data_IF_572567283164
#
_entry.id   IF_572567283164
#
_cell.length_a   1.000
_cell.length_b   1.000
_cell.length_c   1.000
_cell.angle_alpha   90.00
_cell.angle_beta   90.00
_cell.angle_gamma   90.00
#
_symmetry.space_group_name_H-M   'P 1'
#
loop_
_entity.id
_entity.type
_entity.pdbx_description
1 polymer ?
#
# COMPACT_ATOMS: atom_id res chain seq x y z
N UNK A 1 16.09 -1.63 -36.22
CA UNK A 1 14.63 -0.73 -36.86
C UNK A 1 12.98 -0.69 -36.12
N UNK A 2 12.61 0.62 -35.90
CA UNK A 2 11.80 0.62 -34.85
C UNK A 2 10.39 -0.15 -35.83
N UNK A 3 9.67 -1.33 -35.44
CA UNK A 3 8.53 -1.82 -35.50
C UNK A 3 7.25 -1.00 -35.08
N UNK A 4 6.86 -0.22 -36.38
CA UNK A 4 5.87 1.01 -36.39
C UNK A 4 4.69 -0.23 -36.18
N UNK A 5 4.41 -1.33 -36.38
CA UNK A 5 3.01 -2.07 -36.54
C UNK A 5 2.20 -1.57 -35.41
N UNK A 6 0.89 -1.09 -35.45
CA UNK A 6 -0.20 -0.96 -35.31
C UNK A 6 -1.06 -2.36 -34.83
N UNK A 7 -0.57 -2.96 -35.33
CA UNK A 7 -1.05 -4.95 -34.53
C UNK A 7 0.02 -5.48 -34.94
N UNK A 8 0.41 -6.07 -33.83
CA UNK A 8 1.42 -7.12 -34.18
C UNK A 8 0.96 -8.68 -33.24
N UNK A 9 0.89 -9.45 -34.23
CA UNK A 9 0.37 -10.74 -33.12
C UNK A 9 1.98 -11.47 -33.21
N UNK A 10 1.91 -11.86 -31.69
CA UNK A 10 3.20 -12.48 -31.44
C UNK A 10 2.60 -13.93 -30.79
N UNK A 11 3.20 -14.77 -31.44
CA UNK A 11 2.80 -16.21 -30.63
C UNK A 11 4.28 -16.57 -30.43
N UNK A 12 4.24 -16.63 -29.11
CA UNK A 12 5.04 -17.31 -27.75
C UNK A 12 6.43 -16.22 -27.61
N UNK A 13 5.76 -14.77 -27.88
CA UNK A 13 6.99 -13.69 -27.63
C UNK A 13 8.10 -13.92 -26.22
N UNK A 14 8.93 -14.22 -26.33
CA UNK A 14 9.92 -13.40 -25.44
C UNK A 14 10.15 -11.83 -25.25
N UNK A 15 9.86 -11.51 -23.95
CA UNK A 15 10.28 -9.98 -24.04
C UNK A 15 10.88 -9.81 -22.88
N UNK A 16 12.03 -9.27 -22.88
CA UNK A 16 12.73 -9.07 -21.82
C UNK A 16 12.55 -8.08 -20.91
N UNK A 17 13.56 -7.20 -20.79
CA UNK A 17 12.73 -5.86 -20.00
C UNK A 17 12.08 -4.59 -21.01
N UNK A 18 10.99 -4.69 -20.64
CA UNK A 18 9.85 -4.32 -21.27
C UNK A 18 9.67 -2.72 -20.75
N UNK A 19 9.56 -1.64 -21.27
CA UNK A 19 8.92 -0.30 -20.78
C UNK A 19 8.04 -0.02 -21.47
N UNK A 20 6.88 0.50 -20.72
CA UNK A 20 5.54 1.15 -21.52
C UNK A 20 5.05 1.84 -20.68
N UNK A 21 3.97 2.65 -20.99
CA UNK A 21 3.18 3.45 -20.16
C UNK A 21 1.45 2.50 -19.41
N UNK A 22 1.38 1.61 -19.98
CA UNK A 22 0.46 0.57 -19.77
C UNK A 22 0.68 -1.31 -20.28
N UNK A 23 0.08 -2.07 -19.94
CA UNK A 23 -0.02 -3.24 -20.11
C UNK A 23 -1.00 -3.50 -19.74
N UNK A 24 -2.32 -4.18 -20.78
CA UNK A 24 -3.53 -5.07 -20.56
C UNK A 24 -3.76 -6.22 -21.24
N UNK A 25 -4.05 -7.01 -20.04
CA UNK A 25 -4.00 -8.52 -20.27
C UNK A 25 -5.33 -9.08 -20.30
N UNK A 26 -6.01 -9.80 -20.93
CA UNK A 26 -7.22 -10.39 -20.81
C UNK A 26 -6.96 -11.64 -20.11
N UNK A 27 -5.85 -12.54 -20.03
CA UNK A 27 -5.85 -13.31 -18.83
C UNK A 27 -5.30 -13.38 -17.77
N UNK A 28 -4.33 -14.08 -17.21
CA UNK A 28 -3.89 -14.45 -15.87
C UNK A 28 -2.42 -13.28 -16.27
N UNK A 29 -2.00 -12.67 -15.00
CA UNK A 29 -0.60 -12.23 -15.09
C UNK A 29 0.27 -13.01 -13.67
N UNK A 30 1.09 -13.89 -14.47
CA UNK A 30 1.71 -14.69 -13.32
C UNK A 30 3.48 -14.70 -13.19
N UNK A 31 4.03 -14.51 -12.49
CA UNK A 31 5.48 -14.89 -12.43
C UNK A 31 5.73 -16.34 -11.30
N UNK A 32 7.00 -16.87 -11.82
CA UNK A 32 7.46 -18.25 -11.99
C UNK A 32 8.67 -18.20 -11.05
N UNK A 33 8.98 -16.99 -10.84
CA UNK A 33 10.12 -16.60 -10.87
C UNK A 33 10.09 -16.22 -9.18
N UNK A 34 11.08 -16.01 -8.10
CA UNK A 34 11.29 -15.50 -6.98
C UNK A 34 11.18 -13.86 -6.39
N UNK A 35 11.39 -13.55 -7.77
CA UNK A 35 10.85 -11.50 -7.81
C UNK A 35 9.28 -11.55 -7.32
N UNK A 36 8.47 -12.23 -7.73
CA UNK A 36 6.48 -12.29 -7.59
C UNK A 36 6.30 -10.86 -8.67
N UNK A 37 5.41 -10.15 -8.26
CA UNK A 37 4.87 -9.22 -8.29
C UNK A 37 4.26 -8.40 -7.56
N UNK A 38 4.95 -6.78 -7.67
CA UNK A 38 4.80 -5.81 -6.57
C UNK A 38 5.31 -4.45 -7.59
N UNK A 39 5.86 -3.69 -6.47
CA UNK A 39 6.22 -2.36 -6.97
C UNK A 39 7.62 -2.33 -6.99
N UNK A 40 8.11 -1.04 -8.02
CA UNK A 40 9.34 -0.92 -8.46
C UNK A 40 9.92 0.13 -7.52
N UNK A 41 10.97 0.97 -7.15
CA UNK A 41 12.06 1.46 -6.82
C UNK A 41 11.37 3.14 -7.34
N UNK A 42 10.90 3.89 -5.92
CA UNK A 42 10.28 5.18 -5.82
C UNK A 42 8.91 4.90 -6.22
N UNK A 43 8.57 4.05 -6.06
CA UNK A 43 6.95 3.97 -5.45
C UNK A 43 6.39 3.91 -4.43
N UNK A 44 7.24 3.62 -3.31
CA UNK A 44 7.70 3.81 -1.99
C UNK A 44 8.08 4.48 -1.46
N UNK A 45 7.40 5.28 0.45
CA UNK A 45 7.66 5.79 0.60
C UNK A 45 8.04 5.95 2.51
N UNK A 46 8.20 6.78 3.37
CA UNK A 46 7.66 6.46 4.52
C UNK A 46 7.37 7.84 4.90
N UNK A 47 6.61 7.79 6.06
CA UNK A 47 6.33 9.25 7.48
C UNK A 47 6.22 8.76 8.61
N UNK A 48 6.49 9.66 9.39
CA UNK A 48 6.07 9.26 10.89
C UNK A 48 4.65 10.30 11.74
N UNK A 49 4.18 9.46 12.14
CA UNK A 49 3.25 10.55 12.78
C UNK A 49 4.51 11.26 14.22
N UNK A 50 4.21 12.50 14.47
CA UNK A 50 4.45 13.71 15.40
C UNK A 50 4.00 14.04 16.53
N UNK A 51 2.64 13.73 16.60
CA UNK A 51 1.91 14.66 18.10
C UNK A 51 1.73 13.20 18.78
N UNK A 52 0.48 12.48 17.93
CA UNK A 52 0.04 11.34 18.82
C UNK A 52 -0.37 10.02 17.61
N UNK A 53 -1.27 9.23 18.39
CA UNK A 53 -1.18 7.96 17.22
C UNK A 53 -2.62 8.29 16.71
N UNK A 54 -2.89 9.13 16.54
CA UNK A 54 -4.49 9.31 16.07
C UNK A 54 -3.68 10.82 15.17
N UNK A 55 -2.59 11.46 14.69
CA UNK A 55 -2.96 12.68 14.13
C UNK A 55 -2.54 11.90 12.57
N UNK A 56 -3.23 12.37 11.59
CA UNK A 56 -3.36 12.18 10.16
C UNK A 56 -2.17 12.40 9.27
N UNK A 57 -1.87 11.65 8.79
CA UNK A 57 -0.24 11.43 8.06
C UNK A 57 -0.30 11.97 6.81
N UNK A 58 0.44 12.50 5.67
CA UNK A 58 0.35 12.48 4.38
C UNK A 58 1.13 11.72 3.41
N UNK A 59 1.24 11.03 2.94
CA UNK A 59 2.27 10.30 1.98
C UNK A 59 1.44 9.45 1.05
N UNK A 60 2.40 11.02 -0.04
CA UNK A 60 1.47 10.53 -1.94
C UNK A 60 2.35 9.38 -2.43
N UNK A 61 2.43 8.18 -2.14
CA UNK A 61 2.84 7.08 -2.48
C UNK A 61 1.95 5.62 -2.27
N UNK A 62 2.35 5.06 -3.64
CA UNK A 62 1.24 3.90 -3.57
C UNK A 62 1.40 2.79 -2.51
N UNK A 63 2.85 2.24 -2.17
CA UNK A 63 3.39 2.47 -0.99
C UNK A 63 3.92 2.57 -0.16
N UNK A 64 3.69 2.42 1.02
CA UNK A 64 4.75 3.28 2.49
C UNK A 64 4.73 2.60 3.99
N UNK A 65 5.45 3.16 4.76
CA UNK A 65 5.44 2.63 5.73
C UNK A 65 5.15 3.80 6.88
N UNK A 66 4.26 3.46 8.03
CA UNK A 66 3.89 4.78 8.53
C UNK A 66 4.46 4.45 9.88
N UNK A 67 5.17 5.19 10.16
CA UNK A 67 5.96 4.90 12.03
C UNK A 67 4.97 5.34 13.22
N UNK A 68 4.89 4.98 13.56
CA UNK A 68 3.42 5.75 14.76
C UNK A 68 4.06 6.18 15.80
N UNK A 69 3.22 7.19 16.15
CA UNK A 69 3.70 7.98 17.65
C UNK A 69 3.88 7.13 18.88
N UNK A 70 5.09 7.41 19.44
CA UNK A 70 5.42 6.49 20.69
C UNK A 70 4.38 6.56 21.80
N UNK A 71 3.69 5.87 21.90
CA UNK A 71 2.84 5.86 23.00
C UNK A 71 2.45 4.72 23.67
N UNK A 72 1.70 4.07 24.56
CA UNK A 72 1.33 3.11 24.92
C UNK A 72 0.31 2.42 24.58
N UNK A 73 0.37 0.98 24.10
CA UNK A 73 -0.92 0.22 23.30
C UNK A 73 -1.61 -0.04 23.99
N UNK A 74 -3.01 0.10 23.31
CA UNK A 74 -4.06 0.00 24.00
C UNK A 74 -5.50 -1.27 23.20
N UNK A 75 -5.86 -1.39 24.07
CA UNK A 75 -7.26 -2.40 23.18
C UNK A 75 -8.39 -1.58 22.86
N UNK A 76 -8.67 -0.54 23.11
CA UNK A 76 -9.58 0.62 22.64
C UNK A 76 -9.39 1.52 21.63
N UNK A 77 -9.75 0.56 20.26
CA UNK A 77 -9.48 1.11 18.78
C UNK A 77 -9.74 2.68 18.59
N UNK A 78 -8.49 2.90 18.23
CA UNK A 78 -8.34 4.81 17.41
C UNK A 78 -8.19 4.16 16.15
N UNK A 79 -8.31 5.88 15.62
CA UNK A 79 -8.27 5.54 13.63
C UNK A 79 -7.28 7.18 13.60
N UNK A 80 -6.74 6.78 12.55
CA UNK A 80 -6.08 8.35 11.94
C UNK A 80 -6.32 8.40 10.32
N UNK A 81 -6.52 9.58 9.75
CA UNK A 81 -6.57 9.71 8.37
C UNK A 81 -5.16 9.61 7.58
N UNK A 82 -5.15 8.79 6.85
CA UNK A 82 -3.87 8.90 5.79
C UNK A 82 -4.34 9.78 4.60
N UNK A 83 -3.96 10.52 4.42
CA UNK A 83 -4.06 11.60 3.24
C UNK A 83 -2.73 10.96 2.03
N UNK A 84 -3.62 10.89 0.83
CA UNK A 84 -2.40 10.26 -0.25
C UNK A 84 -3.06 10.19 -1.66
N UNK A 85 -2.98 11.15 -2.60
CA UNK A 85 -3.21 11.04 -3.82
C UNK A 85 -3.40 10.23 -4.63
N UNK A 86 -2.44 9.38 -4.60
CA UNK A 86 -2.63 7.95 -5.22
C UNK A 86 -3.88 7.12 -5.22
N UNK A 87 -4.57 7.29 -3.88
CA UNK A 87 -5.56 6.76 -3.87
C UNK A 87 -6.90 7.12 -4.61
N UNK A 88 -7.82 6.39 -5.23
CA UNK A 88 -8.94 6.53 -5.86
C UNK A 88 -10.17 5.78 -5.13
N UNK A 89 -11.32 6.18 -4.66
CA UNK A 89 -12.74 5.74 -3.63
C UNK A 89 -12.61 4.54 -4.19
N UNK A 90 -12.26 3.59 -4.93
CA UNK A 90 -12.78 2.63 -5.49
C UNK A 90 -11.31 1.40 -5.12
N UNK A 91 -10.39 2.06 -4.88
CA UNK A 91 -9.10 1.25 -4.09
C UNK A 91 -8.84 0.43 -3.29
N UNK A 92 -8.21 -0.60 -3.07
CA UNK A 92 -8.10 -1.94 -1.77
C UNK A 92 -6.97 -1.25 -1.04
N UNK A 93 -6.91 -1.03 0.11
CA UNK A 93 -5.69 -1.32 0.73
C UNK A 93 -5.25 -2.13 1.90
N UNK A 94 -4.10 -2.67 1.44
CA UNK A 94 -3.33 -3.47 1.87
C UNK A 94 -3.02 -3.29 3.36
N UNK A 95 -3.31 -3.15 4.82
CA UNK A 95 -2.06 -3.15 5.70
C UNK A 95 -1.36 -4.76 6.34
N UNK A 96 -0.63 -4.08 6.75
CA UNK A 96 0.49 -4.95 7.42
C UNK A 96 0.84 -4.53 8.79
N UNK A 97 1.20 -4.80 9.82
CA UNK A 97 2.15 -4.44 10.87
C UNK A 97 4.33 -4.93 10.33
N UNK A 98 5.03 -4.09 10.36
CA UNK A 98 6.04 -4.34 10.18
C UNK A 98 6.91 -4.50 11.42
N UNK A 99 6.66 -3.54 12.53
CA UNK A 99 7.25 -3.69 13.94
C UNK A 99 6.72 -2.83 14.57
N UNK A 100 7.23 -3.58 16.01
CA UNK A 100 6.37 -3.66 17.15
C UNK A 100 6.48 -4.52 18.07
N UNK A 101 6.53 -4.33 19.56
CA UNK A 101 6.52 -5.47 20.31
C UNK A 101 5.31 -6.17 20.48
N UNK A 102 4.44 -5.12 21.11
CA UNK A 102 2.79 -5.23 21.05
C UNK A 102 1.97 -5.70 19.67
N UNK A 103 1.22 -6.67 19.63
CA UNK A 103 0.47 -7.17 18.38
C UNK A 103 -0.90 -6.65 18.15
N UNK A 104 -0.95 -5.91 17.42
CA UNK A 104 -2.30 -4.84 16.52
C UNK A 104 -2.91 -5.58 15.24
N UNK A 105 -3.76 -5.42 15.50
CA UNK A 105 -5.49 -5.38 14.73
C UNK A 105 -5.53 -4.46 13.59
N UNK A 106 -5.04 -4.45 12.66
CA UNK A 106 -4.82 -3.32 11.62
C UNK A 106 -6.76 -3.33 10.59
N UNK A 107 -7.05 -2.11 10.51
CA UNK A 107 -8.14 -2.10 9.27
C UNK A 107 -8.15 -0.83 8.70
N UNK A 108 -8.78 -0.90 7.56
CA UNK A 108 -8.86 -0.25 6.58
C UNK A 108 -10.49 0.06 6.70
N UNK A 109 -11.09 1.35 7.59
CA UNK A 109 -12.14 1.78 7.70
C UNK A 109 -13.14 3.11 6.97
N UNK A 110 -12.46 3.22 5.99
CA UNK A 110 -12.83 4.39 4.50
C UNK A 110 -11.63 4.40 3.70
N UNK A 111 -12.60 4.08 2.63
CA UNK A 111 -11.36 4.69 1.34
C UNK A 111 -12.05 5.60 0.72
N UNK A 112 -11.39 7.20 0.40
CA UNK A 112 -12.05 7.86 -0.25
C UNK A 112 -11.00 8.61 -1.45
N UNK A 113 -11.13 9.70 -2.72
CA UNK A 113 -10.66 10.02 -3.18
C UNK A 113 -9.35 10.90 -2.31
N UNK A 114 -8.08 10.55 -2.84
CA UNK A 114 -7.03 11.50 -2.17
C UNK A 114 -6.68 10.80 -0.70
N UNK A 115 -7.51 10.09 -0.02
CA UNK A 115 -7.87 9.84 1.40
C UNK A 115 -7.81 7.95 1.95
N UNK A 116 -7.14 7.52 2.48
CA UNK A 116 -7.97 6.25 3.70
C UNK A 116 -8.01 6.70 4.98
N UNK A 117 -8.65 5.52 5.90
CA UNK A 117 -8.38 5.71 7.30
C UNK A 117 -8.09 3.83 7.88
N UNK A 118 -6.82 4.27 9.10
CA UNK A 118 -6.32 3.38 9.24
C UNK A 118 -6.58 3.39 10.89
N UNK A 119 -7.61 1.95 11.15
CA UNK A 119 -8.11 1.77 12.71
C UNK A 119 -7.30 0.97 13.11
N UNK A 120 -6.63 0.85 14.35
CA UNK A 120 -5.89 0.25 14.91
C UNK A 120 -6.20 0.18 16.41
N UNK A 121 -5.88 -1.10 16.86
CA UNK A 121 -5.69 -1.51 18.16
C UNK A 121 -4.51 -2.94 18.45
N UNK A 122 -4.30 -2.76 20.33
CA UNK A 122 -3.05 -3.78 20.14
C UNK A 122 -4.30 -5.03 21.17
N UNK A 123 -4.07 -6.30 20.78
CA UNK A 123 -5.10 -7.51 21.12
C UNK A 123 -4.93 -7.66 23.00
N UNK A 124 -4.15 -6.61 23.23
CA UNK A 124 -3.90 -6.70 24.79
C UNK A 124 -2.33 -5.76 25.51
N UNK A 125 -1.41 -5.60 24.31
CA UNK A 125 -0.23 -5.07 24.67
C UNK A 125 -0.67 -3.64 25.02
N UNK A 126 0.69 -3.20 26.04
CA UNK A 126 0.65 -2.10 26.70
C UNK A 126 1.90 -1.28 26.42
N UNK A 127 2.63 -1.42 25.87
CA UNK A 127 3.95 -1.56 25.85
C UNK A 127 4.15 0.29 25.23
N UNK A 128 4.95 1.10 25.85
CA UNK A 128 5.30 2.46 25.02
C UNK A 128 6.72 1.95 23.88
N UNK A 129 6.07 2.29 22.80
CA UNK A 129 6.91 1.95 21.01
C UNK A 129 6.16 2.79 20.21
N UNK A 130 6.97 2.76 18.73
CA UNK A 130 6.93 3.40 18.01
C UNK A 130 6.24 2.04 16.87
N UNK A 131 5.78 1.61 17.16
CA UNK A 131 5.41 0.17 15.69
C UNK A 131 5.64 1.02 14.51
N UNK A 132 5.58 0.37 13.11
CA UNK A 132 5.48 0.78 12.09
C UNK A 132 4.31 -0.18 11.25
N UNK A 133 3.41 0.58 10.56
CA UNK A 133 2.84 -0.19 9.48
C UNK A 133 2.82 0.13 8.58
N UNK A 134 2.26 -1.05 7.42
CA UNK A 134 2.78 -0.86 6.06
C UNK A 134 1.42 -0.92 5.33
N UNK A 135 1.71 0.09 4.00
CA UNK A 135 0.74 -0.85 3.38
C UNK A 135 0.79 -0.70 1.97
N UNK A 136 -0.03 -0.76 1.15
CA UNK A 136 -0.26 -1.19 -0.38
C UNK A 136 -1.43 -0.94 -0.68
N UNK A 137 -1.51 0.04 -2.24
CA UNK A 137 -2.40 0.22 -2.85
C UNK A 137 -3.01 -0.59 -3.64
N UNK A 138 -4.17 -1.61 -3.95
CA UNK A 138 -4.14 -2.04 -5.38
C UNK A 138 -5.35 -1.49 -5.75
N UNK A 139 -5.27 -1.32 -7.14
CA UNK A 139 -6.26 -0.09 -7.88
C UNK A 139 -7.18 -0.87 -7.96
N UNK A 140 -8.71 -0.54 -7.56
CA UNK A 140 -9.91 -1.09 -7.80
C UNK A 140 -10.87 -0.53 -9.28
N UNK A 141 -11.70 -1.00 -9.34
CA UNK A 141 -12.69 -0.36 -9.80
C UNK A 141 -14.58 -0.45 -9.38
N UNK A 142 -15.40 0.18 -9.54
CA UNK A 142 -16.45 0.28 -9.28
C UNK A 142 -17.33 -0.98 -10.24
N UNK A 143 -17.84 -1.68 -9.15
CA UNK A 143 -19.00 -2.95 -9.97
C UNK A 143 -19.98 -2.11 -10.72
#
# INVERSE_FOLDING_TARGET
>A
SACTSTSMVMVTPVIGAATGTSLAVTGAVTSSGTAGVGYATGAGGAVTQLTSRTTGVTLNKTTGAITMFSAAGTTTAATFTVTNSTVAATDVIILNQKSGTDLYDLMVTAVAAGSFNLTFRTTGGTTVETPVFNFAVIKGVAA
#
